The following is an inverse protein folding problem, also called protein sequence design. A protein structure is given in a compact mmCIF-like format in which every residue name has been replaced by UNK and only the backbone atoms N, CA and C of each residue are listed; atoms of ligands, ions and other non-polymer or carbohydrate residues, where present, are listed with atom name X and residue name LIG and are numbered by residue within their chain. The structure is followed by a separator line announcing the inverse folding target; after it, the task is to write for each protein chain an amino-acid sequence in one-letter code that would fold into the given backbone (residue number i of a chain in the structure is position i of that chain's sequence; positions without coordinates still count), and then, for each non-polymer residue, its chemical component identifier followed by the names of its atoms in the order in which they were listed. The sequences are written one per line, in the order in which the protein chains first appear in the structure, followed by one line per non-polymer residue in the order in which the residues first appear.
data_IF_280782724609
#
_entry.id   IF_280782724609
#
_cell.length_a   1.000
_cell.length_b   1.000
_cell.length_c   1.000
_cell.angle_alpha   90.00
_cell.angle_beta   90.00
_cell.angle_gamma   90.00
#
_symmetry.space_group_name_H-M   'P 1'
#
loop_
_entity.id
_entity.type
_entity.pdbx_description
1 polymer ?
#
# COMPACT_ATOMS: atom_id res chain seq x y z
N UNK A 1 1.08 16.71 -22.97
CA UNK A 1 1.95 15.78 -22.88
C UNK A 1 1.86 14.96 -21.93
N UNK A 2 1.49 13.86 -22.05
CA UNK A 2 1.20 12.51 -20.87
C UNK A 2 2.56 12.53 -20.01
N UNK A 3 2.52 13.06 -18.90
CA UNK A 3 3.80 12.81 -17.82
C UNK A 3 4.78 11.50 -17.71
N UNK A 4 5.66 11.09 -17.14
CA UNK A 4 6.03 9.73 -17.17
C UNK A 4 5.30 9.33 -15.76
N UNK A 5 5.44 8.31 -15.24
CA UNK A 5 5.35 7.77 -13.60
C UNK A 5 5.91 7.89 -13.31
N UNK A 6 5.67 8.05 -11.79
CA UNK A 6 6.62 8.55 -10.92
C UNK A 6 6.07 7.20 -9.66
N UNK A 7 5.83 6.70 -9.55
CA UNK A 7 5.43 5.69 -8.66
C UNK A 7 4.87 4.50 -9.40
N UNK A 8 5.16 2.98 -9.41
CA UNK A 8 5.05 1.71 -9.68
C UNK A 8 4.52 1.03 -8.49
N UNK A 9 3.44 -0.21 -8.48
CA UNK A 9 3.59 -1.27 -8.06
C UNK A 9 3.42 -2.08 -9.06
N UNK A 10 3.92 -3.95 -8.46
CA UNK A 10 4.31 -4.89 -9.23
C UNK A 10 3.87 -5.69 -8.66
N UNK A 11 2.67 -6.41 -9.20
CA UNK A 11 1.95 -7.60 -8.29
C UNK A 11 2.59 -9.04 -8.94
N UNK A 12 3.71 -9.61 -7.94
CA UNK A 12 4.28 -10.72 -8.93
C UNK A 12 3.76 -12.09 -9.06
N UNK A 13 3.20 -12.26 -8.27
CA UNK A 13 2.25 -13.15 -7.69
C UNK A 13 0.61 -12.80 -7.02
N UNK A 14 -0.11 -14.37 -7.35
CA UNK A 14 -1.11 -14.93 -6.60
C UNK A 14 -0.99 -15.68 -5.65
N UNK A 15 -0.27 -16.37 -5.42
CA UNK A 15 0.12 -17.73 -4.69
C UNK A 15 0.21 -17.04 -3.03
N UNK A 16 -0.09 -17.28 -2.07
CA UNK A 16 -0.41 -16.49 -0.88
C UNK A 16 -0.61 -17.82 -0.22
N UNK A 17 0.46 -18.01 0.94
CA UNK A 17 0.25 -19.32 2.19
C UNK A 17 -0.94 -18.92 3.38
N UNK A 18 -0.94 -17.18 2.87
CA UNK A 18 -1.79 -16.85 4.25
C UNK A 18 -3.24 -17.28 3.98
N UNK A 19 -4.13 -17.09 4.61
CA UNK A 19 -5.88 -16.90 4.17
C UNK A 19 -6.46 -15.99 4.83
N UNK A 20 -6.04 -14.65 4.18
CA UNK A 20 -7.21 -13.54 5.18
C UNK A 20 -8.50 -13.40 4.66
N UNK A 21 -9.12 -12.84 5.79
CA UNK A 21 -9.96 -12.46 5.71
C UNK A 21 -10.33 -11.51 5.06
N UNK A 22 -9.55 -10.16 4.64
CA UNK A 22 -9.75 -9.42 3.71
C UNK A 22 -9.53 -9.45 2.34
N UNK A 23 -9.18 -10.55 2.06
CA UNK A 23 -8.29 -11.24 1.06
C UNK A 23 -8.75 -12.41 0.24
N UNK A 24 -9.03 -12.41 -0.58
CA UNK A 24 -9.39 -13.91 -1.52
C UNK A 24 -8.55 -14.55 -2.62
N UNK A 25 -7.11 -13.76 -2.67
CA UNK A 25 -6.18 -13.69 -3.27
C UNK A 25 -5.88 -15.36 -3.78
N UNK A 26 -5.44 -15.98 -1.88
CA UNK A 26 -5.19 -17.43 -2.16
C UNK A 26 -5.90 -18.09 -2.36
N UNK A 27 -7.43 -18.05 -2.57
CA UNK A 27 -8.28 -18.98 -3.79
C UNK A 27 -8.23 -18.77 -5.09
N UNK A 28 -7.37 -17.85 -5.29
CA UNK A 28 -7.63 -17.56 -7.08
C UNK A 28 -5.64 -17.53 -7.61
N UNK A 29 -5.10 -18.48 -7.30
CA UNK A 29 -3.90 -18.71 -7.04
C UNK A 29 -2.86 -18.21 -8.60
N UNK A 30 -2.18 -17.91 -8.87
CA UNK A 30 -1.71 -18.06 -10.38
C UNK A 30 -0.92 -18.86 -10.15
N UNK A 31 -0.94 -20.11 -11.79
CA UNK A 31 0.27 -20.36 -12.52
C UNK A 31 1.53 -20.05 -12.47
N UNK A 32 2.33 -20.75 -11.86
CA UNK A 32 4.09 -20.17 -11.94
C UNK A 32 4.25 -19.86 -13.27
N UNK A 33 4.01 -20.54 -14.39
CA UNK A 33 4.70 -20.42 -15.87
C UNK A 33 3.85 -19.39 -16.08
N UNK A 34 2.80 -18.93 -16.04
CA UNK A 34 2.29 -17.69 -16.25
C UNK A 34 2.65 -16.23 -15.47
N UNK A 35 3.37 -16.36 -14.47
CA UNK A 35 3.74 -15.00 -13.87
C UNK A 35 4.59 -14.34 -14.52
N UNK A 36 4.29 -12.99 -14.44
CA UNK A 36 5.41 -11.78 -14.94
C UNK A 36 6.66 -12.22 -14.89
N UNK A 37 7.57 -12.74 -15.92
CA UNK A 37 9.11 -12.96 -16.56
C UNK A 37 10.05 -11.31 -15.52
N UNK A 38 11.44 -11.58 -15.91
CA UNK A 38 12.30 -10.73 -15.28
C UNK A 38 12.47 -9.94 -16.66
N UNK A 39 12.43 -10.75 -18.05
CA UNK A 39 12.26 -9.87 -19.21
C UNK A 39 11.12 -9.20 -19.47
N UNK A 40 10.22 -8.74 -18.60
CA UNK A 40 8.59 -8.49 -18.81
C UNK A 40 8.73 -6.77 -17.79
N UNK A 41 9.63 -7.33 -16.81
CA UNK A 41 10.02 -6.32 -15.79
C UNK A 41 10.91 -5.39 -16.60
N UNK A 42 11.59 -5.72 -17.27
CA UNK A 42 12.71 -5.27 -17.56
C UNK A 42 12.43 -4.02 -18.46
N UNK A 43 10.73 -4.45 -19.64
CA UNK A 43 9.99 -3.48 -20.17
C UNK A 43 9.86 -1.70 -19.40
N UNK A 44 9.68 -2.32 -18.04
CA UNK A 44 9.10 -1.16 -17.20
C UNK A 44 9.72 -0.24 -16.97
N UNK A 45 9.46 1.59 -16.94
CA UNK A 45 9.68 2.48 -16.83
C UNK A 45 10.60 2.67 -15.70
N UNK A 46 11.62 3.14 -15.96
CA UNK A 46 12.17 3.79 -14.52
C UNK A 46 11.25 5.34 -13.89
N UNK A 47 11.32 4.70 -12.76
CA UNK A 47 10.36 5.31 -11.40
C UNK A 47 11.24 5.91 -10.28
N UNK A 48 10.61 6.82 -9.21
CA UNK A 48 11.00 7.13 -8.40
C UNK A 48 10.91 6.20 -7.28
N UNK A 49 9.38 5.62 -7.27
CA UNK A 49 9.41 4.97 -6.08
C UNK A 49 8.77 3.08 -6.88
N UNK A 50 8.99 2.04 -6.24
CA UNK A 50 8.36 0.89 -6.71
C UNK A 50 8.35 0.31 -5.79
N UNK A 51 6.50 -0.19 -5.52
CA UNK A 51 6.42 -1.28 -4.43
C UNK A 51 6.08 -2.80 -5.17
N UNK A 52 7.05 -3.65 -4.57
CA UNK A 52 6.92 -5.19 -4.62
C UNK A 52 5.61 -5.58 -4.08
N UNK A 53 4.49 -6.38 -4.63
CA UNK A 53 3.50 -6.66 -3.35
C UNK A 53 2.98 -8.67 -4.40
N UNK A 54 1.99 -8.80 -3.80
CA UNK A 54 1.54 -9.68 -4.14
C UNK A 54 0.66 -11.05 -3.39
N UNK A 55 0.10 -11.96 -4.06
CA UNK A 55 0.08 -12.83 -2.76
C UNK A 55 0.73 -13.02 -2.03
N UNK A 56 1.97 -13.25 -1.71
CA UNK A 56 3.24 -13.57 -1.28
C UNK A 56 4.38 -13.58 -1.50
N UNK A 57 5.01 -12.27 -1.85
CA UNK A 57 6.27 -12.28 -2.88
C UNK A 57 7.33 -13.42 -2.69
N UNK A 58 7.77 -13.79 -1.49
CA UNK A 58 8.71 -15.04 -1.49
C UNK A 58 8.58 -15.91 -1.60
N UNK A 59 7.11 -16.28 -2.52
CA UNK A 59 6.68 -17.75 -3.10
C UNK A 59 7.49 -17.75 -4.32
N UNK A 60 7.98 -16.41 -4.45
CA UNK A 60 8.71 -16.91 -6.13
C UNK A 60 10.25 -17.01 -5.88
N UNK A 61 10.50 -17.97 -6.62
CA UNK A 61 12.34 -18.48 -6.31
C UNK A 61 13.42 -17.18 -7.12
N UNK A 62 12.62 -16.73 -8.34
CA UNK A 62 13.39 -15.65 -8.21
C UNK A 62 13.24 -14.14 -8.22
N UNK A 63 12.56 -14.01 -7.00
CA UNK A 63 12.59 -12.98 -6.55
C UNK A 63 13.69 -11.56 -5.98
N UNK A 64 14.74 -12.39 -5.75
CA UNK A 64 16.15 -11.84 -5.94
C UNK A 64 16.53 -11.28 -7.84
N UNK A 65 16.47 -11.74 -8.15
CA UNK A 65 16.80 -10.65 -9.38
C UNK A 65 15.24 -10.11 -10.22
N UNK A 66 14.62 -9.97 -9.44
CA UNK A 66 13.68 -8.84 -9.82
C UNK A 66 13.44 -8.30 -8.97
N UNK A 67 14.01 -7.86 -7.68
CA UNK A 67 14.39 -7.15 -6.56
C UNK A 67 15.19 -6.18 -7.60
N UNK A 68 16.99 -6.74 -8.44
CA UNK A 68 17.88 -6.62 -8.93
C UNK A 68 17.28 -5.44 -9.99
N UNK A 69 16.57 -6.06 -10.82
CA UNK A 69 15.59 -5.22 -11.35
C UNK A 69 15.02 -3.64 -11.28
N UNK A 70 14.61 -4.46 -10.17
CA UNK A 70 13.18 -3.03 -9.48
C UNK A 70 14.65 -2.25 -8.79
N UNK A 71 15.85 -2.11 -8.31
CA UNK A 71 16.97 -0.98 -7.63
C UNK A 71 17.46 -0.62 -9.09
N UNK A 72 17.45 -1.40 -10.12
CA UNK A 72 18.12 -0.39 -11.58
C UNK A 72 16.96 0.65 -12.12
N UNK A 73 16.11 0.12 -11.62
CA UNK A 73 15.09 1.19 -12.11
C UNK A 73 14.16 2.35 -11.25
N UNK A 74 14.67 1.88 -10.28
CA UNK A 74 13.68 3.15 -9.07
C UNK A 74 15.05 3.29 -7.61
N UNK A 75 15.42 4.16 -7.03
CA UNK A 75 16.15 4.49 -6.22
C UNK A 75 15.75 4.04 -4.87
N UNK A 76 14.46 4.00 -5.05
CA UNK A 76 13.71 3.39 -3.56
C UNK A 76 12.36 2.20 -4.22
N UNK A 77 12.76 0.80 -3.42
CA UNK A 77 12.19 -0.27 -3.50
C UNK A 77 11.70 -1.08 -2.27
N UNK A 78 10.29 -0.60 -1.78
CA UNK A 78 10.30 -1.37 -0.92
C UNK A 78 8.93 -3.15 -0.88
N UNK A 79 9.42 -3.61 -0.40
CA UNK A 79 8.34 -4.88 -0.39
C UNK A 79 7.32 -4.83 0.54
N UNK A 80 6.33 -5.16 0.03
CA UNK A 80 5.18 -5.89 1.31
C UNK A 80 4.91 -7.08 1.31
N UNK A 81 5.30 -7.97 2.33
CA UNK A 81 5.25 -9.65 3.09
C UNK A 81 4.49 -9.81 4.03
N UNK A 82 4.09 -10.62 4.09
CA UNK A 82 3.42 -11.57 5.42
C UNK A 82 4.08 -11.72 6.41
N UNK A 83 5.62 -11.41 6.30
CA UNK A 83 6.99 -11.95 6.76
C UNK A 83 6.95 -13.65 7.24
N UNK A 84 6.18 -14.49 6.43
CA UNK A 84 6.39 -15.92 7.04
C UNK A 84 7.26 -16.38 6.83
N UNK A 85 7.73 -16.07 5.61
CA UNK A 85 9.40 -16.43 5.11
C UNK A 85 10.30 -16.21 5.97
N UNK A 86 10.27 -16.19 6.95
CA UNK A 86 11.80 -15.13 7.77
C UNK A 86 12.98 -15.84 7.25
N UNK A 87 13.69 -16.95 6.91
CA UNK A 87 14.94 -17.11 6.53
C UNK A 87 15.17 -16.41 4.85
N UNK A 88 14.03 -16.49 4.02
CA UNK A 88 14.19 -15.82 2.53
C UNK A 88 14.47 -14.52 2.38
N UNK A 89 13.71 -13.57 3.33
CA UNK A 89 13.37 -11.97 3.46
C UNK A 89 14.91 -11.62 4.00
N UNK A 90 15.48 -12.79 5.89
CA UNK A 90 16.77 -12.28 6.08
C UNK A 90 17.99 -12.23 5.28
N UNK A 91 17.95 -13.35 4.32
CA UNK A 91 18.55 -14.07 3.38
C UNK A 91 18.39 -12.63 2.17
N UNK A 92 17.46 -12.14 1.53
CA UNK A 92 17.45 -11.08 0.72
C UNK A 92 18.01 -10.11 1.17
N UNK A 93 17.23 -9.62 2.60
CA UNK A 93 18.19 -8.68 3.49
C UNK A 93 19.25 -8.30 3.23
N UNK A 94 20.12 -9.37 3.24
CA UNK A 94 21.79 -9.07 3.24
C UNK A 94 22.01 -8.82 2.10
N UNK A 95 21.57 -9.45 1.14
CA UNK A 95 21.57 -9.33 -0.65
C UNK A 95 21.60 -7.39 -0.63
N UNK A 96 20.41 -6.73 0.04
CA UNK A 96 19.76 -5.64 -0.56
C UNK A 96 19.45 -5.00 0.83
N UNK A 97 20.55 -4.68 1.27
CA UNK A 97 20.40 -4.02 2.96
C UNK A 97 19.50 -2.32 2.65
N UNK A 98 19.46 -1.66 1.61
CA UNK A 98 18.43 -0.70 0.97
C UNK A 98 17.09 -1.08 1.05
N UNK A 99 17.16 -2.07 1.00
CA UNK A 99 15.31 -2.45 0.57
C UNK A 99 14.55 -2.07 1.79
N UNK A 100 13.51 -1.21 1.45
CA UNK A 100 12.42 -0.92 2.26
C UNK A 100 11.42 -2.41 2.68
N UNK A 101 11.58 -2.88 3.53
CA UNK A 101 9.97 -3.99 4.19
C UNK A 101 9.30 -3.43 4.65
N UNK A 102 8.06 -3.72 4.46
CA UNK A 102 6.90 -3.78 5.33
C UNK A 102 6.14 -5.39 5.41
N UNK A 103 5.99 -5.76 7.00
CA UNK A 103 5.21 -6.92 7.09
C UNK A 103 4.40 -6.49 7.76
N UNK A 104 3.13 -6.95 7.08
CA UNK A 104 1.64 -7.06 7.25
C UNK A 104 1.32 -7.53 8.88
N UNK A 105 0.68 -6.86 9.98
CA UNK A 105 0.37 -7.61 10.83
C UNK A 105 -0.89 -7.00 11.04
N UNK A 106 -2.21 -7.60 11.20
CA UNK A 106 -3.26 -6.85 11.23
C UNK A 106 -4.05 -7.14 12.79
N UNK A 107 -2.96 -7.10 14.15
CA UNK A 107 -3.59 -7.18 15.33
C UNK A 107 -2.52 -7.40 15.93
N UNK A 108 -2.27 -7.89 17.63
CA UNK A 108 -1.78 -8.47 18.49
C UNK A 108 -2.01 -10.06 18.34
N UNK A 109 -1.07 -10.58 18.43
CA UNK A 109 -0.56 -12.42 18.47
C UNK A 109 -2.27 -12.57 18.24
N UNK A 110 -3.28 -13.30 18.65
CA UNK A 110 -4.50 -13.84 18.03
C UNK A 110 -5.11 -13.47 17.22
N UNK A 111 -5.25 -12.03 17.48
CA UNK A 111 -6.06 -11.24 16.40
C UNK A 111 -5.80 -10.79 15.14
N UNK A 112 -4.51 -11.12 14.95
CA UNK A 112 -3.26 -11.30 13.82
C UNK A 112 -3.50 -12.12 13.23
N UNK A 113 -3.45 -13.77 13.86
CA UNK A 113 -3.54 -15.03 13.42
C UNK A 113 -5.26 -15.49 13.06
N UNK A 114 -6.24 -14.90 13.98
CA UNK A 114 -7.30 -14.76 13.07
C UNK A 114 -7.65 -14.06 11.71
N UNK A 115 -7.46 -12.95 11.66
CA UNK A 115 -7.30 -12.07 10.57
C UNK A 115 -6.57 -12.61 9.44
N UNK A 116 -5.56 -12.91 9.72
CA UNK A 116 -4.34 -13.62 8.50
C UNK A 116 -4.80 -15.58 8.05
N UNK A 117 -5.40 -15.50 9.00
CA UNK A 117 -5.91 -17.25 8.85
C UNK A 117 -4.68 -18.16 8.92
N UNK A 118 -3.75 -17.41 9.71
CA UNK A 118 -2.84 -18.50 9.84
C UNK A 118 -1.91 -18.23 11.65
N UNK A 119 -1.75 -19.40 12.16
CA UNK A 119 -1.47 -19.52 13.56
C UNK A 119 0.27 -19.51 13.68
N UNK A 120 0.52 -18.12 14.32
CA UNK A 120 1.77 -18.08 14.14
C UNK A 120 2.36 -16.67 13.22
N UNK A 121 1.40 -16.40 13.05
CA UNK A 121 1.93 -14.89 11.93
C UNK A 121 2.75 -13.98 12.07
N UNK A 122 1.53 -13.69 13.21
CA UNK A 122 2.44 -12.69 14.34
C UNK A 122 3.52 -13.31 15.15
N UNK A 123 4.15 -13.70 15.50
CA UNK A 123 5.20 -14.42 16.27
C UNK A 123 6.52 -14.46 15.01
N UNK A 124 6.20 -14.69 13.94
CA UNK A 124 6.79 -15.01 12.76
C UNK A 124 7.42 -13.33 12.29
N UNK A 125 6.50 -12.93 12.03
CA UNK A 125 6.26 -11.53 11.82
C UNK A 125 6.98 -10.26 12.47
N UNK A 126 6.68 -10.72 13.76
CA UNK A 126 7.28 -9.59 14.70
C UNK A 126 8.77 -10.19 14.86
N UNK A 127 9.29 -11.42 14.86
CA UNK A 127 10.52 -11.99 15.12
C UNK A 127 11.09 -11.69 13.60
N UNK A 128 10.74 -11.72 12.41
CA UNK A 128 11.64 -11.64 11.23
C UNK A 128 11.94 -9.99 11.34
N UNK A 129 10.73 -8.81 11.98
CA UNK A 129 11.30 -7.66 11.74
C UNK A 129 12.06 -7.12 13.34
N UNK A 130 12.13 -7.89 14.21
CA UNK A 130 13.23 -7.66 15.07
C UNK A 130 14.79 -8.39 14.47
N UNK A 131 15.02 -9.19 13.88
CA UNK A 131 16.03 -9.98 13.14
C UNK A 131 16.48 -8.81 12.39
N UNK A 132 15.57 -8.19 11.08
CA UNK A 132 15.80 -7.06 10.74
C UNK A 132 16.63 -5.97 11.00
N UNK A 133 15.88 -5.29 12.51
CA UNK A 133 16.40 -4.18 13.17
C UNK A 133 17.82 -4.59 13.39
N UNK A 134 17.83 -5.96 14.37
CA UNK A 134 19.41 -6.38 14.89
C UNK A 134 20.68 -6.24 13.73
N UNK A 135 20.42 -6.42 12.22
CA UNK A 135 21.09 -6.76 11.34
C UNK A 135 21.48 -5.27 10.36
N UNK A 136 20.54 -4.14 11.26
CA UNK A 136 20.70 -2.91 10.90
C UNK A 136 19.98 -2.27 9.13
N UNK A 137 18.73 -3.59 9.38
CA UNK A 137 17.93 -2.75 7.98
C UNK A 137 17.08 -1.73 8.30
N UNK A 138 17.08 -0.11 7.95
CA UNK A 138 16.48 0.85 8.49
C UNK A 138 14.84 1.25 8.00
N UNK A 139 14.76 0.58 6.37
CA UNK A 139 13.07 1.01 6.09
C UNK A 139 12.25 -0.33 5.82
N UNK A 140 12.15 -0.65 7.92
CA UNK A 140 11.77 -1.37 8.13
C UNK A 140 10.59 -1.38 8.97
N UNK A 141 9.17 -1.98 8.78
CA UNK A 141 8.33 -1.90 9.94
C UNK A 141 6.88 -2.63 9.60
N UNK A 142 5.67 -1.96 10.26
CA UNK A 142 4.42 -2.53 9.84
C UNK A 142 3.47 -1.99 8.92
N UNK A 143 2.97 -2.77 8.18
CA UNK A 143 1.70 -2.57 7.60
C UNK A 143 0.73 -2.90 8.13
N UNK A 144 -1.09 -2.28 8.57
CA UNK A 144 -1.93 -2.57 8.95
C UNK A 144 -3.32 -2.40 7.81
N UNK A 145 -4.09 -3.05 7.95
CA UNK A 145 -5.15 -2.88 7.24
C UNK A 145 -6.34 -2.83 8.12
N UNK A 146 -6.68 -1.43 8.07
CA UNK A 146 -7.94 -1.21 9.57
C UNK A 146 -9.24 -1.49 8.94
N UNK A 147 -9.83 -2.30 10.02
CA UNK A 147 -11.40 -2.51 9.97
C UNK A 147 -11.72 -2.46 11.47
N UNK A 148 -13.02 -2.06 11.45
CA UNK A 148 -14.17 -2.72 12.73
C UNK A 148 -13.26 -3.66 13.34
N UNK A 149 -12.92 -4.73 13.10
CA UNK A 149 -12.14 -5.76 14.24
C UNK A 149 -10.88 -5.56 14.41
N UNK A 150 -10.32 -4.70 13.68
CA UNK A 150 -8.71 -4.10 14.58
C UNK A 150 -8.52 -2.79 15.06
N UNK A 151 -9.25 -1.71 14.94
CA UNK A 151 -9.19 -0.97 15.04
C UNK A 151 -8.53 -0.63 16.54
N UNK A 152 -8.78 -1.04 17.27
CA UNK A 152 -7.77 -0.83 18.99
C UNK A 152 -6.99 -1.36 18.80
N UNK A 153 -6.40 -2.59 18.11
CA UNK A 153 -5.34 -3.15 17.95
C UNK A 153 -4.22 -2.18 16.91
N UNK A 154 -4.90 -1.49 16.14
CA UNK A 154 -3.66 -0.64 15.44
C UNK A 154 -3.23 0.74 16.24
N UNK A 155 -3.90 0.68 17.56
CA UNK A 155 -2.99 1.51 18.35
C UNK A 155 -1.92 1.15 18.85
N UNK A 156 -2.02 0.22 19.73
CA UNK A 156 -1.09 -1.09 19.97
C UNK A 156 0.04 -1.38 19.66
N UNK A 157 -0.10 -1.41 18.23
CA UNK A 157 0.96 -2.14 16.91
C UNK A 157 1.53 -0.58 17.08
N UNK A 158 0.61 0.33 16.81
CA UNK A 158 1.54 1.99 16.69
C UNK A 158 2.69 1.86 17.47
N UNK A 159 2.18 2.35 18.99
CA UNK A 159 2.88 2.05 20.18
C UNK A 159 4.29 1.20 20.08
N UNK A 160 4.07 -0.45 19.75
CA UNK A 160 4.90 -1.51 19.67
C UNK A 160 5.67 -1.05 18.49
N UNK A 161 5.41 -0.46 17.10
CA UNK A 161 5.91 0.07 16.41
C UNK A 161 7.40 1.39 16.45
N UNK A 162 6.41 1.99 17.14
CA UNK A 162 7.39 3.64 17.66
C UNK A 162 8.24 2.65 18.86
N UNK A 163 8.15 2.21 19.63
CA UNK A 163 9.23 1.27 21.04
C UNK A 163 10.21 0.59 20.12
N UNK A 164 9.79 0.28 18.95
CA UNK A 164 11.27 -0.40 18.53
C UNK A 164 11.98 0.17 17.04
N UNK A 165 11.43 1.69 17.20
CA UNK A 165 11.89 2.80 16.20
C UNK A 165 11.80 2.03 14.47
N UNK A 166 10.50 1.35 14.50
CA UNK A 166 10.39 1.16 13.03
C UNK A 166 9.19 2.13 12.52
N UNK A 167 9.08 1.81 11.11
CA UNK A 167 7.59 2.47 10.08
C UNK A 167 6.39 2.18 10.58
N UNK A 168 5.18 2.82 10.96
CA UNK A 168 3.89 2.26 10.58
C UNK A 168 2.98 2.83 9.29
N UNK A 169 2.92 1.92 8.55
CA UNK A 169 1.90 1.82 7.26
C UNK A 169 0.20 1.46 7.72
N UNK A 170 -0.62 2.65 7.30
CA UNK A 170 -2.05 2.15 7.70
C UNK A 170 -3.23 2.20 6.23
N UNK A 171 -3.68 1.02 6.24
CA UNK A 171 -5.05 1.24 4.97
C UNK A 171 -6.29 0.73 5.41
N UNK A 172 -6.90 1.38 5.38
CA UNK A 172 -8.67 0.62 5.47
C UNK A 172 -9.10 -0.05 4.63
N UNK A 173 -9.86 -1.22 5.18
CA UNK A 173 -10.38 -1.53 4.28
C UNK A 173 -11.21 -1.72 2.90
N UNK A 174 -11.27 -2.19 2.30
CA UNK A 174 -11.80 -2.04 1.24
C UNK A 174 -11.82 -3.00 0.26
N UNK A 175 -13.03 -2.67 -0.69
CA UNK A 175 -12.90 -4.16 -1.91
C UNK A 175 -11.84 -3.55 -2.98
N UNK A 176 -11.81 -4.68 -3.91
CA UNK A 176 -11.07 -4.93 -5.37
C UNK A 176 -10.69 -5.78 -5.67
N UNK A 177 -11.09 -5.58 -7.38
CA UNK A 177 -10.50 -6.90 -8.20
C UNK A 177 -9.26 -7.55 -8.17
N UNK A 178 -8.43 -6.63 -7.18
CA UNK A 178 -7.19 -7.45 -6.92
C UNK A 178 -6.87 -8.33 -6.02
N UNK A 179 -7.92 -7.70 -4.96
CA UNK A 179 -8.26 -8.65 -3.63
C UNK A 179 -9.21 -10.33 -3.56
N UNK A 180 -9.59 -10.30 -5.09
CA UNK A 180 -10.75 -10.69 -5.67
C UNK A 180 -12.11 -11.12 -4.68
N UNK A 181 -11.84 -9.78 -3.72
CA UNK A 181 -13.36 -9.38 -3.01
C UNK A 181 -14.10 -7.95 -3.24
N UNK A 182 -15.53 -8.18 -2.70
CA UNK A 182 -15.94 -6.97 -2.78
C UNK A 182 -17.27 -6.90 -1.45
N UNK A 183 -16.44 -7.70 -0.51
CA UNK A 183 -17.44 -7.70 0.97
C UNK A 183 -17.06 -7.26 1.93
N UNK A 184 -15.97 -6.68 2.00
CA UNK A 184 -15.20 -6.04 2.85
C UNK A 184 -15.71 -4.40 3.32
N UNK A 185 -16.47 -4.66 4.13
CA UNK A 185 -17.21 -3.01 4.58
C UNK A 185 -16.88 -3.40 6.67
N UNK A 186 -16.43 -2.02 6.10
CA UNK A 186 -16.54 -1.24 8.18
C UNK A 186 -17.66 -0.85 8.90
N UNK A 187 -18.41 -1.39 9.71
CA UNK A 187 -20.04 -0.98 9.89
C UNK A 187 -19.62 -0.29 11.36
N UNK A 188 -18.40 -0.56 11.99
CA UNK A 188 -18.77 0.50 13.18
C UNK A 188 -17.54 1.66 12.44
N UNK A 189 -18.28 2.61 12.03
CA UNK A 189 -17.59 4.15 11.28
C UNK A 189 -17.07 4.80 12.25
N UNK A 190 -17.71 4.97 13.26
CA UNK A 190 -17.61 6.28 14.19
C UNK A 190 -16.45 5.73 15.77
N UNK A 191 -16.43 4.10 15.46
CA UNK A 191 -15.23 3.63 16.56
C UNK A 191 -13.75 3.98 16.03
N UNK A 192 -13.92 3.04 14.18
CA UNK A 192 -12.71 3.36 13.72
C UNK A 192 -12.28 4.56 13.54
N UNK A 193 -13.20 5.45 12.93
CA UNK A 193 -12.34 6.93 13.09
C UNK A 193 -12.13 7.32 14.11
N UNK A 194 -12.76 7.13 15.12
CA UNK A 194 -12.17 8.00 16.67
C UNK A 194 -10.97 7.21 16.85
N UNK A 195 -10.21 5.99 16.51
CA UNK A 195 -9.05 5.46 16.29
C UNK A 195 -8.18 5.77 15.83
N UNK A 196 -8.35 5.90 14.45
CA UNK A 196 -8.13 7.20 13.27
C UNK A 196 -7.28 8.63 14.12
N UNK A 197 -8.16 9.34 14.43
CA UNK A 197 -8.08 10.73 15.38
C UNK A 197 -7.22 10.37 16.27
N UNK A 198 -7.59 9.58 17.07
CA UNK A 198 -6.32 9.61 18.39
C UNK A 198 -4.92 9.05 17.47
N UNK A 199 -4.80 8.25 16.93
CA UNK A 199 -3.81 7.57 16.19
C UNK A 199 -2.79 9.55 15.42
N UNK A 200 -3.83 9.86 14.87
CA UNK A 200 -3.33 11.57 13.82
C UNK A 200 -2.68 12.36 15.06
N UNK A 201 -3.31 12.29 16.52
CA UNK A 201 -2.60 13.15 17.41
C UNK A 201 -1.41 12.89 17.99
N UNK A 202 -1.48 11.15 18.17
CA UNK A 202 -0.17 10.86 18.57
C UNK A 202 1.18 11.01 17.78
N UNK A 203 0.42 10.97 16.18
CA UNK A 203 2.01 11.20 14.85
C UNK A 203 2.08 12.78 15.14
N UNK A 204 0.96 13.73 14.82
CA UNK A 204 1.19 14.85 15.38
C UNK A 204 1.87 15.37 16.48
N UNK A 205 1.95 14.49 17.33
CA UNK A 205 3.01 15.22 18.65
C UNK A 205 4.24 14.59 18.42
N UNK A 206 4.53 13.72 17.45
CA UNK A 206 6.14 13.52 17.05
C UNK A 206 7.02 14.40 16.69
N UNK A 207 8.43 14.49 16.87
CA UNK A 207 9.65 15.21 16.20
C UNK A 207 9.86 15.26 14.84
N UNK A 208 9.27 13.71 14.19
CA UNK A 208 9.45 14.00 12.74
C UNK A 208 8.43 14.48 11.69
N UNK A 209 8.40 15.05 10.41
CA UNK A 209 8.00 15.81 9.07
C UNK A 209 7.15 14.65 8.75
N UNK A 210 7.97 13.26 8.92
CA UNK A 210 7.17 11.89 8.08
C UNK A 210 5.96 11.05 8.73
N UNK A 211 5.70 11.30 10.52
CA UNK A 211 4.59 10.98 10.64
C UNK A 211 3.89 11.80 11.26
N UNK A 212 3.96 13.48 10.87
CA UNK A 212 2.96 14.15 10.84
C UNK A 212 2.07 14.27 9.32
N UNK A 213 2.62 14.27 8.25
CA UNK A 213 2.28 13.78 6.40
C UNK A 213 1.41 12.64 6.88
N UNK A 214 2.06 11.37 7.04
CA UNK A 214 1.13 10.23 7.62
C UNK A 214 -0.53 10.77 8.66
N UNK A 215 -0.33 11.47 9.55
CA UNK A 215 -1.41 12.17 9.89
C UNK A 215 -2.19 12.65 9.16
N UNK A 216 -2.18 13.40 7.65
CA UNK A 216 -2.58 13.93 7.39
C UNK A 216 -3.29 12.63 6.06
N UNK A 217 -2.88 11.76 5.45
CA UNK A 217 -3.00 10.23 5.12
C UNK A 217 -3.92 9.97 6.28
N UNK A 218 -3.62 9.46 7.14
CA UNK A 218 -5.13 8.92 7.87
C UNK A 218 -6.19 10.17 8.47
N UNK A 219 -6.24 10.82 7.73
CA UNK A 219 -7.59 12.04 8.15
C UNK A 219 -8.20 11.64 6.41
N UNK A 220 -7.66 11.28 5.54
CA UNK A 220 -8.12 11.05 4.19
C UNK A 220 -8.77 9.52 4.17
N UNK A 221 -8.30 8.55 5.19
CA UNK A 221 -8.92 7.25 5.55
C UNK A 221 -9.68 7.12 6.25
N UNK A 222 -10.04 8.67 7.26
CA UNK A 222 -11.36 9.00 7.66
C UNK A 222 -12.55 9.33 6.80
N UNK A 223 -11.88 10.51 6.26
CA UNK A 223 -12.81 10.77 4.99
C UNK A 223 -13.35 9.86 4.00
N UNK A 224 -12.86 9.00 3.72
CA UNK A 224 -12.76 7.35 2.35
C UNK A 224 -13.59 6.81 3.96
N UNK A 225 -13.70 6.20 5.00
CA UNK A 225 -14.15 5.58 5.95
C UNK A 225 -15.88 6.08 5.74
N UNK A 226 -15.96 7.50 6.19
CA UNK A 226 -17.03 8.06 5.81
C UNK A 226 -17.67 8.22 4.85
N UNK A 227 -17.31 7.80 3.42
CA UNK A 227 -17.94 8.12 2.24
C UNK A 227 -18.04 9.82 2.21
N UNK A 228 -17.42 10.17 2.29
CA UNK A 228 -17.38 11.81 1.87
C UNK A 228 -15.94 12.05 0.23
N UNK A 229 -16.32 12.96 -0.29
CA UNK A 229 -15.64 13.18 -1.22
C UNK A 229 -13.76 12.73 -0.83
N UNK A 230 -13.20 12.40 -1.94
CA UNK A 230 -12.10 12.19 -1.94
C UNK A 230 -11.05 13.63 -1.89
N UNK A 231 -9.73 13.58 -0.22
CA UNK A 231 -9.65 14.88 -0.70
C UNK A 231 -8.73 15.81 -1.69
N UNK A 232 -8.12 15.14 -2.15
CA UNK A 232 -7.07 15.25 -3.67
C UNK A 232 -7.82 14.50 -4.17
N UNK A 233 -7.75 14.97 -5.40
CA UNK A 233 -7.84 14.45 -6.90
C UNK A 233 -7.21 13.21 -6.78
N UNK A 234 -7.68 12.32 -7.97
CA UNK A 234 -6.91 11.05 -8.21
C UNK A 234 -6.51 11.13 -9.42
N UNK A 235 -4.82 10.84 -9.32
CA UNK A 235 -4.53 10.87 -10.76
C UNK A 235 -3.86 9.43 -11.30
N UNK A 236 -4.24 8.52 -10.33
CA UNK A 236 -4.49 6.95 -11.54
C UNK A 236 -3.95 6.87 -12.60
N UNK A 237 -2.60 6.16 -13.47
CA UNK A 237 -2.78 6.00 -14.76
C UNK A 237 -2.22 7.48 -15.41
N UNK A 238 -1.86 8.39 -14.11
CA UNK A 238 -0.88 9.75 -14.49
C UNK A 238 0.33 9.50 -13.69
N UNK A 239 0.31 9.50 -12.41
CA UNK A 239 1.23 9.81 -11.80
C UNK A 239 1.98 8.55 -11.17
N UNK A 240 0.88 7.07 -11.06
CA UNK A 240 1.33 5.79 -11.10
C UNK A 240 0.85 4.83 -11.59
N UNK A 241 1.00 3.25 -11.43
CA UNK A 241 0.50 1.96 -12.47
C UNK A 241 0.86 1.39 -11.34
N UNK A 242 -0.42 0.06 -11.86
CA UNK A 242 0.09 -1.18 -11.36
C UNK A 242 0.40 -2.30 -12.24
N UNK A 243 1.05 -3.22 -12.18
CA UNK A 243 1.55 -4.11 -13.13
C UNK A 243 0.78 -5.82 -12.15
N UNK A 244 -0.29 -6.66 -13.03
CA UNK A 244 -0.38 -7.48 -12.35
C UNK A 244 0.07 -9.46 -12.61
N UNK A 245 0.33 -9.75 -12.13
CA UNK A 245 0.84 -10.95 -12.39
C UNK A 245 1.17 -11.60 -14.00
N UNK A 246 0.06 -11.03 -14.72
CA UNK A 246 -0.48 -11.42 -16.07
C UNK A 246 0.29 -10.28 -17.17
N UNK A 247 1.11 -9.52 -16.42
CA UNK A 247 1.23 -8.41 -17.42
C UNK A 247 0.87 -7.49 -17.53
N UNK A 248 -1.00 -7.10 -16.83
CA UNK A 248 -1.59 -6.26 -17.52
C UNK A 248 -1.27 -4.90 -16.68
N UNK A 249 -1.46 -3.69 -17.25
CA UNK A 249 -1.07 -2.49 -16.65
C UNK A 249 -1.88 -2.12 -16.67
N UNK A 250 -2.68 -1.69 -15.07
CA UNK A 250 -4.14 -0.91 -14.51
C UNK A 250 -3.86 0.40 -13.53
N UNK A 251 -4.20 1.49 -13.84
CA UNK A 251 -4.24 2.83 -13.03
C UNK A 251 -3.83 2.37 -11.46
N UNK A 252 -4.65 2.00 -10.67
CA UNK A 252 -4.68 1.69 -9.29
C UNK A 252 -5.53 0.12 -8.99
N UNK A 253 -5.06 -0.20 -8.21
CA UNK A 253 -5.84 -1.75 -7.43
C UNK A 253 -6.63 -1.64 -6.96
N UNK A 254 -7.27 -0.55 -6.48
CA UNK A 254 -8.83 0.07 -6.05
C UNK A 254 -10.11 -0.61 -6.88
N UNK A 255 -9.53 -0.76 -8.37
CA UNK A 255 -10.76 -0.99 -8.94
C UNK A 255 -11.88 -2.50 -8.98
N UNK A 256 -13.14 -2.08 -9.04
CA UNK A 256 -14.03 -2.98 -8.90
C UNK A 256 -14.71 -3.37 -9.78
N UNK A 257 -15.10 -4.72 -10.12
CA UNK A 257 -15.73 -5.09 -11.35
C UNK A 257 -17.36 -4.08 -11.46
N UNK A 258 -17.86 -4.13 -10.50
CA UNK A 258 -18.96 -3.59 -10.90
C UNK A 258 -18.93 -2.55 -11.51
N UNK A 259 -17.84 -1.42 -11.07
CA UNK A 259 -17.89 0.01 -11.52
C UNK A 259 -17.33 -0.13 -13.10
N UNK A 260 -16.13 -1.01 -13.15
CA UNK A 260 -14.99 -1.25 -14.45
C UNK A 260 -14.36 -1.79 -14.17
N UNK A 261 -13.78 -3.03 -15.19
CA UNK A 261 -12.13 -3.20 -14.88
C UNK A 261 -11.07 -3.28 -16.47
N UNK A 262 -10.94 -2.11 -16.80
CA UNK A 262 -10.21 -2.32 -18.46
C UNK A 262 -9.14 -1.87 -17.33
N UNK A 263 -7.89 -2.61 -18.24
CA UNK A 263 -6.41 -2.69 -18.51
C UNK A 263 -5.66 -1.23 -19.22
N UNK A 264 -4.89 -0.89 -19.11
CA UNK A 264 -4.20 0.23 -20.01
C UNK A 264 -3.24 -0.87 -21.36
N UNK A 265 -3.03 -1.89 -21.17
CA UNK A 265 -2.59 -2.93 -21.71
C UNK A 265 -1.65 -3.66 -21.29
N UNK A 266 -1.12 -4.86 -22.04
CA UNK A 266 -0.55 -5.60 -21.55
C UNK A 266 0.89 -5.60 -21.98
N UNK A 267 2.14 -5.56 -21.06
CA UNK A 267 3.05 -5.71 -21.54
C UNK A 267 4.03 -6.65 -22.18
N UNK A 268 3.12 -7.93 -22.41
CA UNK A 268 3.95 -9.02 -23.06
C UNK A 268 3.63 -9.16 -24.61
N UNK A 269 2.64 -8.01 -24.75
CA UNK A 269 2.31 -7.28 -26.36
C UNK A 269 2.71 -6.81 -26.80
N UNK A 270 4.22 -6.24 -26.15
CA UNK A 270 4.09 -4.55 -26.59
C UNK A 270 5.91 -4.88 -25.96
N UNK A 271 6.96 -4.24 -27.10
CA UNK A 271 8.48 -3.99 -27.31
C UNK A 271 8.71 -3.09 -25.86
N UNK A 272 7.97 -1.94 -25.73
CA UNK A 272 7.85 -0.84 -24.51
C UNK A 272 6.86 -0.94 -23.56
N UNK A 273 6.99 -0.28 -22.10
CA UNK A 273 5.81 0.27 -22.05
C UNK A 273 5.18 1.61 -22.34
N UNK A 274 6.17 2.51 -22.99
CA UNK A 274 5.92 3.17 -23.24
C UNK A 274 4.73 3.56 -24.47
N UNK A 275 4.76 2.02 -25.05
CA UNK A 275 3.47 1.70 -26.69
C UNK A 275 2.25 1.67 -25.94
N UNK A 276 2.15 1.07 -24.44
CA UNK A 276 0.92 0.97 -23.53
C UNK A 276 0.33 2.30 -22.98
N UNK A 277 1.96 3.29 -22.53
CA UNK A 277 1.36 4.55 -21.38
C UNK A 277 0.87 5.58 -22.39
N UNK A 278 1.44 5.31 -23.43
CA UNK A 278 0.92 7.06 -25.32
C UNK A 278 -0.43 6.50 -25.38
N UNK A 279 -1.15 5.08 -25.38
CA UNK A 279 -1.84 4.22 -26.08
C UNK A 279 -3.18 5.15 -26.18
N UNK A 280 -4.07 4.87 -27.07
CA UNK A 280 -5.76 5.32 -27.16
C UNK A 280 -6.16 4.62 -26.47
N UNK A 281 -6.15 3.55 -25.57
CA UNK A 281 -6.26 2.65 -24.95
C UNK A 281 -5.94 2.94 -23.32
N UNK A 282 -4.74 3.32 -22.92
CA UNK A 282 -4.64 3.74 -22.00
C UNK A 282 -5.32 5.65 -21.93
N UNK A 283 -5.55 6.42 -22.69
CA UNK A 283 -6.60 7.33 -22.40
C UNK A 283 -8.03 7.40 -22.30
N UNK A 284 -8.73 6.22 -22.72
CA UNK A 284 -9.52 6.20 -22.92
C UNK A 284 -9.72 5.60 -21.11
N UNK A 285 -8.87 4.87 -20.49
CA UNK A 285 -8.80 4.40 -19.17
C UNK A 285 -8.69 5.26 -18.09
N UNK A 286 -7.66 6.55 -18.67
CA UNK A 286 -7.33 7.63 -17.77
C UNK A 286 -8.79 8.44 -18.01
N UNK A 287 -9.53 8.65 -18.66
CA UNK A 287 -10.98 9.30 -18.97
C UNK A 287 -12.28 8.20 -17.94
N UNK A 288 -12.08 7.09 -17.59
CA UNK A 288 -12.52 5.91 -16.83
C UNK A 288 -12.29 6.62 -15.34
N UNK A 289 -10.87 6.85 -15.19
CA UNK A 289 -10.27 7.22 -13.83
C UNK A 289 -11.04 8.41 -13.21
N UNK A 290 -11.10 9.27 -14.02
CA UNK A 290 -10.97 10.80 -14.39
C UNK A 290 -12.88 10.94 -13.61
N UNK A 291 -13.48 9.95 -14.13
CA UNK A 291 -15.18 9.88 -14.00
C UNK A 291 -15.32 9.03 -12.37
N UNK A 292 -14.65 8.44 -12.68
CA UNK A 292 -14.42 7.49 -11.30
C UNK A 292 -15.33 8.02 -10.19
N UNK A 293 -16.41 6.92 -9.72
CA UNK A 293 -17.37 7.64 -8.75
C UNK A 293 -17.00 7.18 -7.43
N UNK A 294 -15.84 6.50 -7.31
CA UNK A 294 -14.79 6.07 -5.93
C UNK A 294 -14.57 6.92 -5.32
N UNK A 295 -14.44 7.28 -3.50
CA UNK A 295 -14.06 8.18 -3.05
C UNK A 295 -12.13 7.55 -2.41
N UNK A 296 -11.85 6.38 -3.11
CA UNK A 296 -10.94 5.52 -2.27
C UNK A 296 -9.95 6.47 -1.93
N UNK A 297 -9.01 6.04 -1.22
CA UNK A 297 -7.58 6.50 -0.47
C UNK A 297 -6.78 5.97 0.18
N UNK A 298 -5.92 5.21 -0.97
CA UNK A 298 -4.81 3.46 -0.73
C UNK A 298 -3.51 4.52 -0.86
N UNK A 299 -2.81 3.93 -0.30
CA UNK A 299 -1.56 4.64 -0.46
C UNK A 299 -0.43 4.49 -1.73
N UNK A 300 -0.81 4.40 -2.37
CA UNK A 300 -0.90 3.59 -3.76
C UNK A 300 -1.10 4.77 -4.77
N UNK A 301 -2.05 5.55 -4.64
CA UNK A 301 -2.79 6.81 -5.10
C UNK A 301 -2.62 7.80 -4.64
N UNK A 302 -2.62 8.06 -3.45
CA UNK A 302 -2.84 9.15 -2.18
C UNK A 302 -1.89 9.41 -2.24
N UNK A 303 -0.47 9.22 -1.52
CA UNK A 303 0.91 9.21 -1.83
C UNK A 303 1.74 10.20 -2.85
N UNK A 304 1.22 9.48 -4.06
CA UNK A 304 1.71 10.73 -4.87
C UNK A 304 1.23 11.76 -5.28
N UNK A 305 -0.43 12.21 -5.05
CA UNK A 305 -0.88 12.97 -5.15
C UNK A 305 -0.84 14.17 -4.18
N UNK A 306 -0.39 13.44 -2.56
CA UNK A 306 -0.48 14.25 -1.91
C UNK A 306 1.24 14.58 -1.95
N UNK A 307 2.48 13.98 -2.36
CA UNK A 307 3.64 14.99 -2.57
C UNK A 307 3.41 15.85 -3.94
N UNK A 308 2.72 15.94 -5.27
CA UNK A 308 1.84 16.71 -6.10
C UNK A 308 1.67 18.39 -5.61
N UNK A 309 0.67 17.98 -4.95
CA UNK A 309 -0.44 18.75 -3.89
C UNK A 309 0.09 19.39 -2.73
N UNK A 310 1.33 19.40 -2.53
CA UNK A 310 1.98 19.49 -1.05
C UNK A 310 1.50 20.53 -0.26
N UNK A 311 0.83 21.80 -0.98
CA UNK A 311 0.71 22.69 -0.51
C UNK A 311 -0.44 22.40 0.78
N UNK A 312 -1.70 21.65 0.24
CA UNK A 312 -2.79 21.35 0.77
C UNK A 312 -2.37 20.78 2.33
N UNK A 313 -1.78 19.35 2.04
CA UNK A 313 -1.09 18.67 3.03
C UNK A 313 -0.11 19.43 3.91
N UNK A 314 0.66 19.99 3.83
CA UNK A 314 1.92 21.03 4.36
C UNK A 314 0.65 22.24 5.09
N UNK A 315 -0.40 22.93 4.98
CA UNK A 315 -1.08 23.66 5.51
C UNK A 315 -1.95 23.33 6.93
N UNK A 316 -2.59 22.32 5.90
CA UNK A 316 -3.40 21.24 7.47
C UNK A 316 -2.68 20.59 8.07
N UNK A 317 -1.24 20.24 8.22
CA UNK A 317 -0.11 19.72 8.58
C UNK A 317 0.36 20.83 10.20
N UNK A 318 0.43 22.43 9.41
CA UNK A 318 0.90 23.16 10.42
C UNK A 318 -0.44 24.05 10.80
N UNK A 319 -1.28 23.58 10.92
CA UNK A 319 -2.52 24.11 11.26
C UNK A 319 -2.59 22.81 12.78
N UNK A 320 -2.99 21.56 12.19
CA UNK A 320 -2.81 21.18 13.45
C UNK A 320 -1.66 20.97 14.29
N UNK A 321 -0.55 20.67 13.86
CA UNK A 321 0.82 20.66 15.01
C UNK A 321 0.35 21.82 15.86
N UNK A 322 -0.27 22.96 15.45
CA UNK A 322 -0.16 24.38 16.23
C UNK A 322 -1.48 23.77 17.34
N UNK A 323 -2.54 23.62 16.75
CA UNK A 323 -3.84 23.02 18.20
C UNK A 323 -3.27 21.70 18.55
N UNK A 324 -2.61 20.72 18.25
CA UNK A 324 -2.22 19.94 19.40
C UNK A 324 -1.15 20.52 20.55
N UNK A 325 -0.34 21.37 19.84
CA UNK A 325 0.61 21.72 20.96
C UNK A 325 -0.47 22.77 21.92
N UNK A 326 -1.44 23.54 21.30
CA UNK A 326 -2.22 24.14 22.22
C UNK A 326 -3.42 23.93 22.94
N UNK A 327 -3.19 22.41 23.05
CA UNK A 327 -4.15 21.69 23.21
C UNK A 327 -5.57 21.56 22.59
N UNK A 328 -5.88 22.42 21.79
CA UNK A 328 -7.07 22.13 20.76
C UNK A 328 -6.87 21.19 19.94
N UNK A 329 -8.25 20.67 19.79
CA UNK A 329 -8.76 19.91 19.09
C UNK A 329 -8.11 19.57 17.72
N UNK A 330 -7.55 18.50 17.21
CA UNK A 330 -7.45 18.67 15.96
C UNK A 330 -8.60 18.77 14.70
N UNK A 331 -8.33 19.85 13.80
CA UNK A 331 -9.39 20.00 12.70
C UNK A 331 -9.91 18.88 12.04
N UNK A 332 -10.33 17.98 11.98
CA UNK A 332 -10.84 17.41 10.57
C UNK A 332 -11.87 18.03 9.21
N UNK A 333 -10.64 17.76 8.01
CA UNK A 333 -11.50 18.40 6.77
C UNK A 333 -12.07 17.47 6.14
N UNK A 334 -13.30 17.58 6.19
CA UNK A 334 -14.59 16.48 5.61
C UNK A 334 -14.63 16.86 4.00
N UNK A 335 -14.83 16.56 3.16
CA UNK A 335 -15.04 17.04 1.48
C UNK A 335 -16.55 15.83 2.06
N UNK A 336 -17.33 16.49 2.02
CA UNK A 336 -18.82 16.44 2.11
C UNK A 336 -19.12 16.05 0.41
N UNK A 337 -20.21 15.41 0.64
CA UNK A 337 -20.53 15.09 -0.74
C UNK A 337 -21.22 15.59 -1.32
#
# INVERSE_FOLDING_TARGET
TIPNPTDMCIIVTYRCPMKCQMCDIWKNPTQKEKEITIAEIEKLPSVKFINITGGEPFVREDLEEIIDVCFRKSPRVVISTSGWFEDRIIKMAKRFPNIGIRISIEGLSLKNDELRGRVGGFDKGLRTLLKLKDMGIKDIGFGITVSNHNSNDMLSLYQLSKSLGMEFATAAFHNSYYFHKEDNYITNKEEVCNNFRTLMEWQLKEKHPKSWFRAYFNMGLINYIQDNKRLLPCEAGLVNFFVDPYGEIYPCNGLEEKFWKESMGNIRQTTSFNEIWHSEQAEKVRQMVKNCPKNCWMVGTASPVMKKYITQPLRWVIRNKWNVITGKAISIELKKK
#
